data_IF_093964450497
#
_entry.id   IF_093964450497
#
_cell.length_a   1.000
_cell.length_b   1.000
_cell.length_c   1.000
_cell.angle_alpha   90.00
_cell.angle_beta   90.00
_cell.angle_gamma   90.00
#
_symmetry.space_group_name_H-M   'P 1'
#
loop_
_entity.id
_entity.type
_entity.pdbx_description
1 polymer ?
#
# COMPACT_ATOMS: atom_id res chain seq x y z
N UNK A 1 -26.24 -68.44 -2.49
CA UNK A 1 -26.78 -67.50 -1.57
C UNK A 1 -26.29 -66.03 -1.25
N UNK A 2 -25.83 -65.12 -2.20
CA UNK A 2 -26.40 -63.46 -1.54
C UNK A 2 -25.82 -62.80 -0.75
N UNK A 3 -25.00 -61.78 -0.74
CA UNK A 3 -26.00 -60.43 -1.39
C UNK A 3 -24.54 -59.84 -2.08
N UNK A 4 -24.93 -58.96 -2.88
CA UNK A 4 -24.14 -57.69 -3.48
C UNK A 4 -24.56 -56.27 -2.36
N UNK A 5 -23.93 -54.91 -2.52
CA UNK A 5 -23.86 -54.21 -1.84
C UNK A 5 -23.34 -53.65 -0.59
N UNK A 6 -22.07 -52.86 -0.62
CA UNK A 6 -22.16 -51.29 -1.19
C UNK A 6 -20.67 -51.04 -1.30
N UNK A 7 -20.06 -50.70 -2.79
CA UNK A 7 -20.48 -49.64 -3.21
C UNK A 7 -19.87 -48.39 -2.59
N UNK A 8 -18.55 -47.88 -2.49
CA UNK A 8 -18.27 -46.15 -2.17
C UNK A 8 -18.48 -45.74 -0.64
N UNK A 9 -16.64 -46.27 -0.32
CA UNK A 9 -16.53 -44.84 0.93
C UNK A 9 -15.24 -44.87 0.61
N UNK A 10 -14.91 -43.25 0.02
CA UNK A 10 -13.88 -42.71 0.51
C UNK A 10 -12.94 -42.50 -0.71
N UNK A 11 -12.92 -42.89 -2.28
CA UNK A 11 -13.00 -42.37 -3.21
C UNK A 11 -13.50 -40.98 -3.41
N UNK A 12 -13.68 -40.11 -2.37
CA UNK A 12 -14.25 -39.00 -2.14
C UNK A 12 -12.94 -37.43 -2.26
N UNK A 13 -12.17 -37.80 -3.21
CA UNK A 13 -11.59 -36.80 -4.32
C UNK A 13 -11.55 -35.68 -3.49
N UNK A 14 -11.04 -35.15 -2.27
CA UNK A 14 -10.38 -34.17 -1.83
C UNK A 14 -10.18 -33.36 -3.33
N UNK A 15 -11.11 -32.83 -4.67
CA UNK A 15 -10.83 -31.80 -5.27
C UNK A 15 -11.46 -30.47 -4.72
N UNK A 16 -10.25 -29.97 -3.92
CA UNK A 16 -10.63 -28.66 -3.23
C UNK A 16 -9.89 -27.71 -5.06
N UNK A 17 -11.35 -28.27 -6.26
CA UNK A 17 -11.03 -27.30 -6.77
C UNK A 17 -10.64 -25.60 -6.75
N UNK A 18 -9.38 -25.22 -6.91
CA UNK A 18 -9.18 -24.12 -6.40
C UNK A 18 -9.83 -23.13 -7.01
N UNK A 19 -9.92 -22.65 -5.92
CA UNK A 19 -10.78 -21.37 -6.49
C UNK A 19 -10.16 -20.36 -6.95
N UNK A 20 -10.12 -20.01 -8.11
CA UNK A 20 -10.10 -19.14 -9.12
C UNK A 20 -10.57 -18.16 -8.90
N UNK A 21 -9.54 -17.34 -8.13
CA UNK A 21 -10.35 -15.77 -7.98
C UNK A 21 -10.84 -15.11 -9.39
N UNK A 22 -12.16 -14.53 -9.16
CA UNK A 22 -12.64 -14.38 -10.32
C UNK A 22 -12.48 -14.68 -11.93
N UNK A 23 -13.29 -15.86 -11.71
CA UNK A 23 -13.49 -16.35 -13.07
C UNK A 23 -13.73 -15.75 -14.12
N UNK A 24 -14.40 -14.74 -13.76
CA UNK A 24 -15.22 -13.86 -14.61
C UNK A 24 -14.03 -12.94 -15.37
N UNK A 25 -13.33 -12.16 -14.77
CA UNK A 25 -11.96 -11.54 -15.04
C UNK A 25 -10.74 -12.70 -16.05
N UNK A 26 -10.86 -13.82 -15.37
CA UNK A 26 -9.76 -14.64 -15.88
C UNK A 26 -10.82 -15.12 -17.65
N UNK A 27 -11.86 -15.47 -17.61
CA UNK A 27 -12.78 -15.39 -18.98
C UNK A 27 -12.75 -13.94 -19.73
N UNK A 28 -12.83 -13.26 -19.17
CA UNK A 28 -12.60 -11.64 -20.08
C UNK A 28 -11.26 -11.79 -20.22
N UNK A 29 -10.46 -11.22 -19.38
CA UNK A 29 -8.86 -11.58 -20.08
C UNK A 29 -8.32 -12.97 -21.32
N UNK A 30 -9.08 -13.82 -21.10
CA UNK A 30 -9.02 -14.91 -22.07
C UNK A 30 -10.09 -14.34 -23.55
N UNK A 31 -10.76 -13.28 -23.90
CA UNK A 31 -11.64 -12.89 -25.14
C UNK A 31 -10.53 -11.96 -25.16
N UNK A 32 -9.51 -11.43 -24.54
CA UNK A 32 -8.90 -9.86 -25.45
C UNK A 32 -7.13 -10.95 -25.33
N UNK A 33 -6.74 -11.48 -25.00
CA UNK A 33 -5.88 -12.36 -24.80
C UNK A 33 -5.48 -14.11 -24.71
N UNK A 34 -3.97 -14.25 -24.91
CA UNK A 34 -4.17 -15.52 -24.54
C UNK A 34 -4.29 -16.20 -23.27
N UNK A 35 -4.27 -17.24 -23.15
CA UNK A 35 -4.37 -18.49 -21.60
C UNK A 35 -2.67 -18.16 -21.09
N UNK A 36 -2.03 -18.22 -21.53
CA UNK A 36 -0.58 -18.36 -20.80
C UNK A 36 -0.29 -16.67 -20.74
N UNK A 37 -0.32 -15.79 -21.29
CA UNK A 37 -0.34 -14.57 -20.76
C UNK A 37 -1.33 -13.95 -19.59
N UNK A 38 -2.60 -14.72 -20.03
CA UNK A 38 -3.57 -14.54 -18.42
C UNK A 38 -2.77 -15.15 -17.06
N UNK A 39 -2.16 -16.37 -17.49
CA UNK A 39 -1.47 -16.92 -16.24
C UNK A 39 -0.11 -16.67 -15.74
N UNK A 40 0.53 -15.47 -16.87
CA UNK A 40 1.61 -15.41 -16.29
C UNK A 40 1.71 -14.34 -15.16
N UNK A 41 3.02 -13.53 -14.93
CA UNK A 41 3.12 -12.61 -13.78
C UNK A 41 4.63 -11.97 -14.78
N UNK A 42 4.09 -11.08 -15.33
CA UNK A 42 4.89 -9.96 -16.26
C UNK A 42 6.07 -9.75 -15.63
N UNK A 43 6.02 -8.63 -13.94
CA UNK A 43 6.66 -8.05 -12.86
C UNK A 43 7.13 -8.39 -11.93
N UNK A 44 6.64 -10.03 -11.55
CA UNK A 44 6.90 -10.84 -10.94
C UNK A 44 6.64 -10.18 -9.32
N UNK A 45 5.41 -9.41 -9.26
CA UNK A 45 4.98 -9.26 -8.08
C UNK A 45 4.42 -10.68 -7.36
N UNK A 46 3.95 -11.55 -8.04
CA UNK A 46 3.35 -12.93 -7.55
C UNK A 46 1.62 -12.39 -7.65
N UNK A 47 1.11 -11.27 -8.48
CA UNK A 47 0.10 -10.99 -9.03
C UNK A 47 -0.01 -11.77 -10.55
N UNK A 48 -0.97 -12.65 -10.70
CA UNK A 48 -1.43 -13.01 -12.30
C UNK A 48 -1.47 -11.99 -13.26
N UNK A 49 -1.41 -11.81 -14.23
CA UNK A 49 -1.56 -10.95 -15.43
C UNK A 49 -2.91 -9.86 -15.89
N UNK A 50 -4.19 -11.23 -15.36
CA UNK A 50 -5.41 -10.80 -15.41
C UNK A 50 -6.12 -10.58 -13.99
N UNK A 51 -5.18 -10.25 -13.05
CA UNK A 51 -5.70 -9.91 -11.79
C UNK A 51 -4.74 -8.46 -11.43
N UNK A 52 -4.01 -8.45 -12.03
CA UNK A 52 -2.81 -7.11 -12.10
C UNK A 52 -3.65 -6.18 -12.83
N UNK A 53 -3.28 -5.02 -12.15
CA UNK A 53 -4.12 -3.42 -13.16
C UNK A 53 -2.84 -2.95 -13.80
N UNK A 54 -1.14 -2.95 -13.19
CA UNK A 54 -0.29 -2.67 -13.53
C UNK A 54 0.87 -3.31 -13.47
N UNK A 55 0.19 -4.50 -14.68
CA UNK A 55 1.21 -5.56 -15.17
C UNK A 55 3.18 -5.52 -15.49
N UNK A 56 3.15 -4.35 -15.71
CA UNK A 56 4.78 -4.01 -15.90
C UNK A 56 5.59 -3.33 -14.53
N UNK A 57 4.81 -3.11 -13.42
CA UNK A 57 5.52 -2.16 -12.27
C UNK A 57 5.33 -3.48 -10.99
N UNK A 58 5.92 -3.65 -10.40
CA UNK A 58 5.72 -4.48 -9.68
C UNK A 58 4.79 -3.46 -8.32
N UNK A 59 3.99 -4.36 -7.81
CA UNK A 59 3.03 -3.44 -6.76
C UNK A 59 2.38 -4.25 -5.83
N UNK A 60 1.71 -4.31 -5.02
CA UNK A 60 0.58 -4.94 -4.05
C UNK A 60 -0.27 -5.19 -4.18
N UNK A 61 -0.65 -6.49 -3.93
CA UNK A 61 -2.03 -7.31 -3.51
C UNK A 61 -3.24 -6.11 -3.68
N UNK A 62 -2.76 -5.57 -1.45
CA UNK A 62 -3.63 -4.16 -1.49
C UNK A 62 -3.76 -2.89 -2.63
N UNK A 63 -2.95 -2.99 -3.38
CA UNK A 63 -3.33 -1.86 -4.61
C UNK A 63 -3.45 -2.50 -6.14
N UNK A 64 -3.90 -3.39 -6.35
CA UNK A 64 -4.23 -4.68 -6.92
C UNK A 64 -2.72 -4.42 -8.03
N UNK A 65 -1.54 -4.95 -7.65
CA UNK A 65 -0.54 -5.05 -8.59
C UNK A 65 0.35 -3.87 -8.47
N UNK A 66 -0.31 -2.57 -8.44
CA UNK A 66 0.40 -1.50 -8.44
C UNK A 66 1.42 -0.83 -6.98
N UNK A 67 1.76 0.10 -7.69
CA UNK A 67 2.89 0.92 -6.87
C UNK A 67 2.14 2.07 -6.24
N UNK A 68 2.33 2.00 -5.05
CA UNK A 68 1.76 3.38 -4.23
C UNK A 68 2.57 4.74 -4.38
N UNK A 69 1.59 5.76 -5.28
CA UNK A 69 2.07 6.97 -5.18
C UNK A 69 2.89 7.52 -4.03
N UNK A 70 4.11 8.48 -4.15
CA UNK A 70 4.68 9.52 -3.43
C UNK A 70 5.16 10.39 -4.37
N UNK A 71 4.20 11.67 -3.80
CA UNK A 71 3.84 12.61 -4.92
C UNK A 71 5.15 13.62 -4.53
N UNK A 72 5.14 13.69 -3.65
CA UNK A 72 6.10 14.76 -3.36
C UNK A 72 7.38 14.35 -2.84
N UNK A 73 7.53 13.08 -2.70
CA UNK A 73 8.67 12.49 -2.43
C UNK A 73 9.74 12.50 -1.44
N UNK A 74 8.88 12.60 -0.74
CA UNK A 74 9.58 12.63 0.78
C UNK A 74 9.84 11.15 1.77
N UNK A 75 9.38 9.90 0.53
CA UNK A 75 9.76 8.55 1.54
C UNK A 75 8.01 7.93 2.16
N UNK A 76 6.96 9.04 2.27
CA UNK A 76 6.00 8.95 2.93
C UNK A 76 5.43 8.30 1.90
N UNK A 77 4.57 7.34 1.50
CA UNK A 77 3.56 6.88 0.57
C UNK A 77 2.06 7.99 0.78
N UNK A 78 1.22 8.34 -0.40
CA UNK A 78 0.49 9.33 -0.37
C UNK A 78 -0.72 8.67 0.93
N UNK A 79 -1.24 7.27 0.72
CA UNK A 79 -1.92 6.27 1.49
C UNK A 79 -1.63 6.74 3.18
N UNK A 80 0.00 7.12 3.13
CA UNK A 80 0.28 7.15 4.55
C UNK A 80 0.47 8.62 5.12
N UNK A 81 0.84 9.57 4.11
CA UNK A 81 0.78 10.91 4.09
C UNK A 81 -0.40 11.92 4.77
N UNK A 82 -0.14 12.55 5.36
CA UNK A 82 -0.87 13.33 5.98
C UNK A 82 -0.62 14.39 5.24
N UNK A 83 0.37 14.94 4.05
CA UNK A 83 0.60 16.23 3.25
C UNK A 83 0.79 16.14 2.12
N UNK A 84 0.23 15.05 1.38
CA UNK A 84 0.61 14.36 -0.23
C UNK A 84 1.34 15.57 -1.13
N UNK A 85 1.14 16.45 -0.65
CA UNK A 85 1.66 17.65 -1.71
C UNK A 85 3.32 18.38 -1.03
N UNK A 86 3.40 18.15 0.05
CA UNK A 86 4.46 19.07 1.34
C UNK A 86 5.05 18.21 1.51
N UNK A 87 6.72 17.98 1.21
CA UNK A 87 7.45 17.08 1.81
C UNK A 87 7.84 17.48 3.01
N UNK A 88 7.60 16.38 4.13
CA UNK A 88 7.88 16.20 5.46
C UNK A 88 8.64 14.93 6.14
N UNK A 89 9.26 14.91 7.37
CA UNK A 89 9.84 13.90 7.76
C UNK A 89 8.66 12.83 8.25
N UNK A 90 8.93 11.70 8.12
CA UNK A 90 7.57 10.47 8.30
C UNK A 90 7.22 10.43 9.75
N UNK A 91 7.95 11.30 10.45
CA UNK A 91 7.88 11.21 12.20
C UNK A 91 7.00 12.25 12.39
N UNK A 92 6.42 13.20 11.37
CA UNK A 92 5.10 14.24 11.22
C UNK A 92 4.55 13.47 10.06
N UNK A 93 4.32 11.99 10.21
CA UNK A 93 3.42 11.82 8.50
C UNK A 93 3.87 12.30 6.95
N UNK A 94 4.81 12.75 6.93
CA UNK A 94 4.81 13.30 5.85
C UNK A 94 4.53 15.19 5.37
N UNK A 95 3.91 15.53 6.50
CA UNK A 95 3.89 17.00 7.03
C UNK A 95 5.51 17.24 7.68
N UNK A 96 5.56 18.91 6.94
CA UNK A 96 6.58 19.91 7.83
C UNK A 96 6.20 20.18 9.00
N UNK A 97 6.71 20.54 10.17
CA UNK A 97 6.61 20.79 11.07
C UNK A 97 6.17 22.55 11.41
N UNK A 98 5.70 23.02 11.95
CA UNK A 98 4.77 24.36 12.59
C UNK A 98 6.34 25.15 12.83
N UNK A 99 6.29 26.38 12.55
CA UNK A 99 7.07 27.46 13.09
C UNK A 99 6.03 28.41 13.22
N UNK A 100 5.47 28.71 14.86
CA UNK A 100 4.17 29.58 14.60
C UNK A 100 4.56 31.07 14.52
N UNK A 101 5.64 31.39 15.58
CA UNK A 101 6.28 32.81 15.50
C UNK A 101 7.28 33.50 14.72
N UNK A 102 7.66 32.14 13.52
CA UNK A 102 8.81 32.39 12.70
C UNK A 102 10.30 32.60 13.22
N UNK A 103 10.66 32.24 14.50
CA UNK A 103 11.73 32.49 15.16
C UNK A 103 12.97 31.64 14.58
N UNK A 104 12.19 30.66 13.75
CA UNK A 104 13.16 29.55 13.15
C UNK A 104 13.87 28.44 14.19
N UNK A 105 12.93 28.19 15.01
CA UNK A 105 12.56 26.86 15.96
C UNK A 105 11.20 26.18 15.80
N UNK A 106 11.72 25.05 15.25
CA UNK A 106 9.97 24.53 15.32
C UNK A 106 9.39 24.08 16.77
N UNK A 107 7.96 24.77 16.49
CA UNK A 107 6.67 24.10 17.28
C UNK A 107 7.21 23.21 18.64
N UNK A 108 8.02 22.18 18.01
CA UNK A 108 8.33 20.75 19.00
C UNK A 108 9.49 20.83 19.55
N UNK A 109 10.54 21.92 19.41
CA UNK A 109 11.83 22.26 19.52
C UNK A 109 11.70 23.52 21.06
N UNK A 110 10.41 24.34 20.69
CA UNK A 110 10.41 25.64 21.13
C UNK A 110 9.76 25.42 22.10
N UNK A 111 10.23 26.62 23.50
CA UNK A 111 9.73 26.40 24.82
C UNK A 111 8.26 27.20 25.44
N UNK A 112 8.72 28.06 23.70
CA UNK A 112 7.67 29.56 24.03
C UNK A 112 6.99 29.57 22.03
N UNK A 113 6.33 28.47 21.66
CA UNK A 113 5.98 28.79 20.60
C UNK A 113 4.87 29.77 19.63
N UNK A 114 4.54 30.66 20.33
CA UNK A 114 3.63 32.12 20.19
C UNK A 114 4.49 33.39 20.12
N UNK A 115 5.83 33.14 20.84
CA UNK A 115 6.22 34.66 21.10
C UNK A 115 7.89 34.08 20.82
N UNK A 116 8.62 35.08 19.82
CA UNK A 116 9.96 35.04 19.21
C UNK A 116 11.16 34.75 19.91
N UNK A 117 11.26 34.25 20.20
CA UNK A 117 12.77 33.85 21.10
C UNK A 117 14.22 33.82 20.12
N UNK A 118 15.30 33.23 21.06
CA UNK A 118 16.55 32.91 20.85
C UNK A 118 17.12 31.67 20.82
N UNK A 119 17.91 30.66 19.87
CA UNK A 119 17.94 29.63 20.14
C UNK A 119 18.58 29.13 21.42
N UNK A 120 19.79 30.33 22.25
CA UNK A 120 20.49 30.28 24.01
C UNK A 120 19.11 29.97 24.68
N UNK A 121 17.85 30.28 24.52
CA UNK A 121 17.07 30.10 25.35
C UNK A 121 15.89 29.62 24.80
N UNK A 122 15.95 28.62 24.29
CA UNK A 122 15.41 27.34 22.97
C UNK A 122 13.53 28.55 22.92
N UNK A 123 13.69 29.23 22.19
CA UNK A 123 13.01 29.93 21.34
C UNK A 123 12.24 30.89 22.24
N UNK A 124 12.05 31.04 23.59
CA UNK A 124 11.65 32.20 24.36
C UNK A 124 12.90 33.33 24.41
N UNK A 125 11.93 34.49 24.73
CA UNK A 125 11.94 35.87 24.50
C UNK A 125 13.34 36.32 25.60
N UNK A 126 14.01 36.91 26.06
CA UNK A 126 14.89 37.57 26.78
C UNK A 126 14.18 37.93 27.99
N UNK A 127 12.93 38.45 27.62
CA UNK A 127 12.11 38.85 28.75
C UNK A 127 11.41 38.21 29.59
N UNK A 128 10.46 38.07 30.62
CA UNK A 128 9.85 37.43 31.17
C UNK A 128 8.54 37.56 31.77
#
# INVERSE_FOLDING_TARGET
MRKIIFFLLFAGIYFQAQHIEDKEALKKCRREFNKKLCLSDEDQDNILFYLDKCPKEMGSVENYGCPWPDTDKDGVLDKDDACPQIAGPPENKGCKWPDTDGDGILDKDDACPTVPGIPNLNGCPTWK
#
